data_IF_732508294824
#
_entry.id   IF_732508294824
#
_cell.length_a   1.000
_cell.length_b   1.000
_cell.length_c   1.000
_cell.angle_alpha   90.00
_cell.angle_beta   90.00
_cell.angle_gamma   90.00
#
_symmetry.space_group_name_H-M   'P 1'
#
loop_
_entity.id
_entity.type
_entity.pdbx_description
1 polymer ?
#
# COMPACT_ATOMS: atom_id res chain seq x y z
N UNK A 1 8.25 30.76 37.63
CA UNK A 1 6.84 30.34 37.77
C UNK A 1 6.25 30.10 36.43
N UNK A 2 5.22 28.64 36.70
CA UNK A 2 4.97 28.35 38.19
C UNK A 2 4.29 26.82 37.51
N UNK A 3 4.83 25.72 38.40
CA UNK A 3 4.47 24.22 37.58
C UNK A 3 3.33 24.21 38.28
N UNK A 4 2.40 23.26 37.70
CA UNK A 4 1.27 22.76 38.45
C UNK A 4 1.44 21.03 38.18
N UNK A 5 0.94 20.49 39.51
CA UNK A 5 1.24 19.36 39.42
C UNK A 5 0.00 18.50 40.03
N UNK A 6 -0.48 17.00 39.37
CA UNK A 6 -1.33 16.55 40.52
C UNK A 6 -1.23 14.79 39.79
N UNK A 7 -0.07 14.58 41.15
CA UNK A 7 -0.61 13.17 41.66
C UNK A 7 -1.25 12.05 41.47
N UNK A 8 -0.51 11.14 42.00
CA UNK A 8 -0.41 9.36 41.98
C UNK A 8 -0.89 9.64 43.36
N UNK A 9 -1.91 8.57 43.46
CA UNK A 9 -2.16 7.78 44.73
C UNK A 9 -3.50 6.93 44.62
N UNK A 10 -3.47 5.75 45.29
CA UNK A 10 -2.49 4.62 45.56
C UNK A 10 -3.40 3.93 45.32
N UNK A 11 -2.71 2.08 45.34
CA UNK A 11 -3.80 0.89 45.68
C UNK A 11 -3.31 0.83 47.02
N UNK A 12 -4.27 0.26 47.49
CA UNK A 12 -4.18 -1.32 48.43
C UNK A 12 -5.03 -2.18 49.19
N UNK A 13 -5.55 -3.12 49.67
CA UNK A 13 -6.36 -4.00 49.94
C UNK A 13 -6.30 -3.95 51.39
N UNK A 14 -7.73 -4.15 52.24
CA UNK A 14 -7.36 -5.09 52.53
C UNK A 14 -8.92 -5.73 53.01
N UNK A 15 -9.22 -6.74 53.51
CA UNK A 15 -10.29 -7.75 53.94
C UNK A 15 -10.40 -8.14 55.33
N UNK A 16 -11.25 -7.26 55.81
CA UNK A 16 -11.20 -7.92 57.40
C UNK A 16 -12.74 -7.31 58.59
N UNK A 17 -13.10 -8.56 58.48
CA UNK A 17 -13.77 -8.12 59.98
C UNK A 17 -15.93 -7.73 59.57
N UNK A 18 -16.51 -8.54 59.61
CA UNK A 18 -17.17 -9.15 60.63
C UNK A 18 -18.47 -8.60 61.80
N UNK A 19 -19.28 -8.97 62.08
CA UNK A 19 -20.45 -8.80 62.84
C UNK A 19 -20.82 -7.11 63.04
N UNK A 20 -22.04 -6.70 63.03
CA UNK A 20 -23.32 -7.51 63.86
C UNK A 20 -24.43 -6.74 63.74
N UNK A 21 -25.54 -7.48 63.40
CA UNK A 21 -27.33 -7.40 63.75
C UNK A 21 -27.61 -6.29 63.99
N UNK A 22 -28.67 -6.72 62.70
CA UNK A 22 -30.06 -6.58 63.17
C UNK A 22 -31.52 -6.57 62.07
N UNK A 23 -32.31 -7.80 62.84
CA UNK A 23 -33.66 -7.98 62.18
C UNK A 23 -34.32 -7.23 60.88
N UNK A 24 -34.44 -8.45 60.12
CA UNK A 24 -36.12 -8.81 60.23
C UNK A 24 -36.09 -10.07 58.99
N UNK A 25 -36.34 -11.10 59.75
CA UNK A 25 -36.87 -12.51 59.16
C UNK A 25 -38.39 -12.10 58.68
N UNK A 26 -38.78 -13.12 57.68
CA UNK A 26 -40.18 -13.50 57.83
C UNK A 26 -40.10 -15.49 57.27
N UNK A 27 -39.85 -16.03 57.69
CA UNK A 27 -40.08 -17.51 57.05
C UNK A 27 -40.00 -18.36 55.82
N UNK A 28 -38.66 -18.67 55.96
CA UNK A 28 -39.03 -19.89 55.30
C UNK A 28 -38.35 -21.08 55.40
N UNK A 29 -39.23 -21.55 56.07
CA UNK A 29 -39.31 -22.64 56.68
C UNK A 29 -40.65 -23.89 56.63
N UNK A 30 -41.51 -23.73 55.71
CA UNK A 30 -42.78 -24.25 54.98
C UNK A 30 -43.09 -25.06 54.03
N UNK A 31 -41.39 -24.60 52.75
CA UNK A 31 -42.07 -25.07 51.63
C UNK A 31 -41.05 -25.81 51.32
N UNK A 32 -40.51 -27.13 52.01
CA UNK A 32 -39.19 -28.01 51.43
C UNK A 32 -39.96 -29.58 51.87
N UNK A 33 -41.18 -29.73 52.16
CA UNK A 33 -41.45 -30.93 52.41
C UNK A 33 -43.00 -31.97 51.21
N UNK A 34 -42.90 -31.28 50.60
CA UNK A 34 -43.77 -31.32 49.90
C UNK A 34 -43.50 -31.81 48.08
N UNK A 35 -42.35 -32.25 47.77
CA UNK A 35 -42.09 -33.21 46.73
C UNK A 35 -40.97 -33.64 46.39
N UNK A 36 -40.60 -34.76 47.08
CA UNK A 36 -39.56 -35.66 46.57
C UNK A 36 -40.16 -36.19 45.24
N UNK A 37 -40.62 -35.48 44.10
CA UNK A 37 -40.88 -35.87 42.93
C UNK A 37 -40.28 -36.00 41.86
N UNK A 38 -39.78 -37.24 41.56
CA UNK A 38 -39.11 -37.50 40.43
C UNK A 38 -39.56 -37.52 39.23
N UNK A 39 -39.68 -35.88 38.62
CA UNK A 39 -39.73 -35.15 37.93
C UNK A 39 -38.82 -35.42 37.01
N UNK A 40 -38.71 -36.59 36.22
CA UNK A 40 -38.25 -36.43 35.01
C UNK A 40 -38.16 -35.70 33.78
N UNK A 41 -37.80 -34.35 33.99
CA UNK A 41 -37.84 -33.23 32.75
C UNK A 41 -37.29 -34.05 31.85
N UNK A 42 -39.09 -34.45 31.12
CA UNK A 42 -39.49 -35.27 29.78
C UNK A 42 -38.91 -34.29 28.85
N UNK A 43 -37.65 -34.19 28.48
CA UNK A 43 -37.01 -33.52 27.27
C UNK A 43 -37.66 -33.58 26.20
N UNK A 44 -38.63 -32.79 25.63
CA UNK A 44 -39.16 -32.89 24.44
C UNK A 44 -38.60 -33.54 23.23
N UNK A 45 -38.33 -34.77 22.75
CA UNK A 45 -37.60 -35.06 22.01
C UNK A 45 -37.10 -34.08 20.56
N UNK A 46 -38.35 -33.48 20.23
CA UNK A 46 -38.98 -32.42 19.11
C UNK A 46 -38.05 -30.85 19.57
N UNK A 47 -37.75 -30.79 20.70
CA UNK A 47 -37.39 -29.32 20.81
C UNK A 47 -36.34 -29.74 21.02
N UNK A 48 -35.46 -30.51 21.68
CA UNK A 48 -34.15 -31.20 21.50
C UNK A 48 -33.58 -31.11 19.63
N UNK A 49 -34.06 -32.20 19.13
CA UNK A 49 -33.92 -31.96 17.79
C UNK A 49 -33.54 -30.63 16.71
N UNK A 50 -34.92 -30.05 16.97
CA UNK A 50 -34.72 -28.36 16.50
C UNK A 50 -33.67 -27.67 17.04
N UNK A 51 -32.90 -27.89 18.39
CA UNK A 51 -32.37 -27.04 18.99
C UNK A 51 -31.16 -27.18 17.98
N UNK A 52 -30.65 -29.19 17.84
CA UNK A 52 -30.02 -29.55 17.41
C UNK A 52 -29.81 -29.16 15.97
N UNK A 53 -30.65 -29.19 15.47
CA UNK A 53 -30.53 -28.89 13.83
C UNK A 53 -29.66 -27.05 13.60
N UNK A 54 -30.46 -26.42 14.82
CA UNK A 54 -30.69 -25.14 14.57
C UNK A 54 -28.74 -24.47 14.79
N UNK A 55 -28.16 -25.58 16.03
CA UNK A 55 -27.04 -25.24 16.51
C UNK A 55 -26.03 -26.07 14.63
N UNK A 56 -26.53 -27.02 14.10
CA UNK A 56 -25.84 -27.51 13.16
C UNK A 56 -25.94 -26.53 11.79
N UNK A 57 -27.00 -25.86 11.79
CA UNK A 57 -27.17 -24.88 10.09
C UNK A 57 -26.49 -23.69 10.63
N UNK A 58 -26.17 -23.06 11.87
CA UNK A 58 -25.34 -21.73 12.42
C UNK A 58 -24.11 -22.34 12.33
N UNK A 59 -23.45 -23.86 12.54
CA UNK A 59 -21.90 -24.01 12.41
C UNK A 59 -21.63 -24.10 10.52
N UNK A 60 -22.43 -24.66 10.16
CA UNK A 60 -22.27 -25.01 8.37
C UNK A 60 -22.34 -23.08 7.87
N UNK A 61 -23.60 -22.86 8.35
CA UNK A 61 -23.28 -20.78 7.56
C UNK A 61 -21.53 -20.19 7.98
N UNK A 62 -21.39 -20.50 9.44
CA UNK A 62 -20.32 -20.02 9.87
C UNK A 62 -19.05 -20.71 9.13
N UNK A 63 -19.03 -22.03 8.85
CA UNK A 63 -17.61 -22.58 8.13
C UNK A 63 -17.92 -22.24 6.70
N UNK A 64 -19.12 -21.71 5.77
CA UNK A 64 -19.93 -21.88 4.36
C UNK A 64 -18.30 -20.13 4.88
N UNK A 65 -19.31 -19.24 5.57
CA UNK A 65 -18.59 -17.79 5.80
C UNK A 65 -17.20 -17.89 5.70
N UNK A 66 -16.27 -18.75 6.61
CA UNK A 66 -15.07 -18.58 6.76
C UNK A 66 -14.25 -19.08 5.46
N UNK A 67 -15.17 -20.35 4.61
CA UNK A 67 -14.59 -20.69 3.66
C UNK A 67 -14.63 -19.74 2.69
N UNK A 68 -15.80 -18.53 2.49
CA UNK A 68 -15.63 -17.30 1.51
C UNK A 68 -14.81 -16.21 2.03
N UNK A 69 -14.68 -16.25 3.22
CA UNK A 69 -13.73 -15.11 3.25
C UNK A 69 -12.53 -15.41 3.54
N UNK A 70 -11.85 -16.84 3.47
CA UNK A 70 -10.68 -17.50 2.86
C UNK A 70 -10.10 -17.08 1.61
N UNK A 71 -11.96 -17.66 0.55
CA UNK A 71 -11.32 -17.64 -0.61
C UNK A 71 -11.27 -15.90 -1.16
N UNK A 72 -11.77 -15.42 -0.48
CA UNK A 72 -11.73 -13.57 -0.75
C UNK A 72 -10.44 -12.95 -0.07
N UNK A 73 -10.13 -13.67 0.90
CA UNK A 73 -8.38 -13.19 1.23
C UNK A 73 -7.24 -13.47 0.76
N UNK A 74 -7.58 -14.02 -1.15
CA UNK A 74 -6.72 -15.04 -1.26
C UNK A 74 -5.18 -15.21 -0.62
N UNK A 75 -4.00 -15.58 -1.45
CA UNK A 75 -2.80 -15.42 -1.17
C UNK A 75 -1.87 -14.22 -0.89
N UNK A 76 -2.02 -13.86 0.20
CA UNK A 76 -1.09 -12.77 0.67
C UNK A 76 -0.33 -11.85 -0.77
N UNK A 77 -0.23 -10.54 -1.06
CA UNK A 77 0.27 -10.28 -2.24
C UNK A 77 1.93 -10.55 -1.85
N UNK A 78 3.11 -10.86 -2.38
CA UNK A 78 4.38 -10.46 -1.90
C UNK A 78 4.65 -9.33 -1.69
N UNK A 79 5.71 -9.10 -0.78
CA UNK A 79 6.15 -7.63 -0.04
C UNK A 79 6.75 -6.76 -1.35
N UNK A 80 7.59 -7.01 -2.04
CA UNK A 80 8.40 -7.22 -3.11
C UNK A 80 7.42 -6.27 -4.23
N UNK A 81 6.19 -6.71 -4.54
CA UNK A 81 5.01 -6.05 -5.20
C UNK A 81 4.63 -4.79 -5.10
N UNK A 82 5.18 -3.84 -6.11
CA UNK A 82 4.79 -2.57 -5.96
C UNK A 82 2.95 -2.58 -5.96
N UNK A 83 2.41 -1.13 -4.74
CA UNK A 83 1.20 -1.10 -5.22
C UNK A 83 0.76 -0.17 -6.44
N UNK A 84 -0.83 -0.77 -6.48
CA UNK A 84 -1.80 -0.48 -7.94
C UNK A 84 -2.48 0.94 -7.48
N UNK A 85 -2.20 1.44 -6.92
CA UNK A 85 -3.32 2.74 -6.61
C UNK A 85 -3.24 3.42 -7.86
N UNK A 86 -4.39 3.79 -8.18
CA UNK A 86 -4.50 4.81 -8.83
C UNK A 86 -4.90 6.27 -8.19
N UNK A 87 -4.97 7.06 -9.01
CA UNK A 87 -5.35 8.52 -7.92
C UNK A 87 -5.15 9.60 -9.48
N UNK A 88 -6.32 10.88 -9.17
CA UNK A 88 -6.52 11.76 -10.12
C UNK A 88 -5.57 12.75 -10.18
N UNK A 89 -5.15 12.96 -11.32
CA UNK A 89 -4.03 14.30 -11.22
C UNK A 89 -4.54 15.27 -12.23
N UNK A 90 -4.94 15.89 -11.99
CA UNK A 90 -4.99 17.63 -12.84
C UNK A 90 -3.37 18.21 -13.24
N UNK A 91 -3.27 18.14 -14.20
CA UNK A 91 -1.61 18.48 -15.31
C UNK A 91 -1.66 19.49 -15.11
N UNK A 92 -1.23 20.21 -14.74
CA UNK A 92 -0.58 21.63 -14.60
C UNK A 92 0.80 21.72 -15.08
N UNK A 93 1.20 23.21 -15.61
CA UNK A 93 2.60 23.34 -16.20
C UNK A 93 3.23 23.82 -15.24
N UNK A 94 4.37 22.95 -14.73
CA UNK A 94 5.91 23.13 -14.05
C UNK A 94 6.73 23.54 -14.80
N UNK A 95 7.12 24.47 -15.36
CA UNK A 95 8.31 25.64 -15.61
C UNK A 95 9.71 24.99 -15.56
N UNK A 96 9.89 24.72 -14.13
CA UNK A 96 10.73 24.39 -14.02
C UNK A 96 11.41 22.86 -14.01
N UNK A 97 10.84 22.17 -14.53
CA UNK A 97 11.33 20.68 -15.19
C UNK A 97 11.66 21.25 -16.54
N UNK A 98 11.40 21.98 -17.21
CA UNK A 98 11.53 22.44 -18.94
C UNK A 98 12.46 23.41 -18.55
N UNK A 99 13.32 23.73 -17.93
CA UNK A 99 14.51 24.89 -17.59
C UNK A 99 15.94 24.11 -17.64
N UNK A 100 16.66 24.44 -17.82
CA UNK A 100 17.97 24.72 -18.33
C UNK A 100 18.52 24.12 -16.91
N UNK A 101 19.99 23.33 -16.64
CA UNK A 101 20.32 22.47 -15.31
C UNK A 101 20.98 24.09 -14.27
N UNK A 102 20.51 23.99 -13.50
CA UNK A 102 21.33 24.39 -12.27
C UNK A 102 20.43 24.01 -10.92
N UNK A 103 21.34 24.54 -9.80
CA UNK A 103 20.80 24.10 -8.68
C UNK A 103 19.45 23.35 -8.56
N UNK A 104 19.02 24.65 -8.42
CA UNK A 104 16.99 24.67 -8.28
C UNK A 104 16.63 23.15 -9.04
N UNK A 105 16.94 23.48 -10.29
CA UNK A 105 16.36 22.83 -11.38
C UNK A 105 16.84 21.09 -11.22
N UNK A 106 17.84 21.16 -10.76
CA UNK A 106 18.93 19.58 -10.24
C UNK A 106 18.01 19.41 -9.44
N UNK A 107 17.89 19.74 -8.56
CA UNK A 107 17.55 19.39 -6.94
C UNK A 107 16.14 19.53 -7.15
N UNK A 108 15.08 19.61 -7.75
CA UNK A 108 13.61 19.69 -8.40
C UNK A 108 13.84 18.15 -9.13
N UNK A 109 14.65 18.13 -9.89
CA UNK A 109 14.67 16.52 -10.84
C UNK A 109 14.81 15.59 -9.71
N UNK A 110 16.03 15.51 -9.07
CA UNK A 110 16.50 14.80 -7.60
C UNK A 110 15.47 14.03 -6.90
N UNK A 111 14.35 15.44 -6.46
CA UNK A 111 13.26 14.88 -5.62
C UNK A 111 12.27 13.68 -6.59
N UNK A 112 12.21 13.28 -8.04
CA UNK A 112 11.52 13.13 -8.25
C UNK A 112 12.24 11.32 -8.69
N UNK A 113 13.55 10.92 -7.95
CA UNK A 113 14.21 9.59 -8.02
C UNK A 113 14.61 9.14 -6.48
N UNK A 114 13.60 7.69 -6.28
CA UNK A 114 14.35 7.61 -5.04
C UNK A 114 15.46 7.21 -4.76
N UNK A 115 15.94 7.23 -3.42
CA UNK A 115 17.37 6.32 -3.53
C UNK A 115 17.29 5.20 -4.04
N UNK A 116 18.19 4.25 -4.02
CA UNK A 116 18.67 2.89 -4.70
C UNK A 116 18.34 3.36 -6.79
N UNK A 117 18.32 4.47 -6.60
CA UNK A 117 17.55 5.29 -8.27
C UNK A 117 16.60 3.73 -8.74
N UNK A 118 15.62 3.43 -7.77
CA UNK A 118 14.56 2.80 -8.18
C UNK A 118 14.63 1.06 -8.34
N UNK A 119 15.81 0.56 -7.90
CA UNK A 119 15.97 -0.97 -7.78
C UNK A 119 15.75 -1.28 -6.07
N UNK A 120 15.14 -2.21 -6.57
CA UNK A 120 14.47 -2.90 -5.47
C UNK A 120 14.86 -4.50 -5.13
N UNK A 121 15.08 -4.95 -4.33
CA UNK A 121 15.26 -6.76 -3.33
C UNK A 121 13.90 -7.40 -4.15
N UNK A 122 13.68 -8.33 -4.51
CA UNK A 122 13.27 -9.04 -5.07
C UNK A 122 13.17 -10.41 -4.46
N UNK A 123 12.15 -11.08 -3.66
CA UNK A 123 12.91 -12.43 -3.62
C UNK A 123 11.99 -13.17 -4.53
N UNK A 124 12.24 -14.38 -4.91
CA UNK A 124 12.20 -15.02 -6.26
C UNK A 124 11.82 -16.44 -5.92
N UNK A 125 10.13 -16.31 -5.87
CA UNK A 125 9.38 -17.30 -5.59
C UNK A 125 9.05 -18.20 -6.61
N UNK A 126 9.32 -20.04 -6.70
CA UNK A 126 9.68 -20.73 -7.97
C UNK A 126 8.65 -20.81 -8.82
N UNK A 127 7.43 -19.88 -8.58
CA UNK A 127 5.90 -20.47 -9.73
C UNK A 127 5.33 -19.19 -9.95
N UNK A 128 5.28 -17.57 -9.03
CA UNK A 128 4.79 -16.87 -9.27
C UNK A 128 5.09 -16.04 -10.52
N UNK A 129 6.45 -15.84 -10.90
CA UNK A 129 6.81 -14.61 -11.43
C UNK A 129 6.96 -15.40 -13.11
N UNK A 130 6.73 -15.12 -14.49
CA UNK A 130 7.11 -15.40 -15.92
C UNK A 130 8.36 -15.74 -16.03
N UNK A 131 8.82 -15.91 -16.57
CA UNK A 131 10.04 -15.79 -17.84
C UNK A 131 10.22 -13.70 -17.88
N UNK A 132 11.46 -13.62 -17.27
CA UNK A 132 11.88 -12.07 -17.40
C UNK A 132 13.50 -12.24 -17.82
N UNK A 133 14.39 -11.62 -19.17
CA UNK A 133 15.00 -11.28 -19.02
C UNK A 133 15.93 -11.06 -17.83
N UNK A 134 17.37 -11.73 -17.56
CA UNK A 134 18.08 -11.77 -16.33
C UNK A 134 17.24 -11.84 -15.07
N UNK A 135 16.37 -12.81 -14.80
CA UNK A 135 15.41 -13.42 -13.75
C UNK A 135 16.22 -14.90 -13.83
N UNK A 136 17.37 -14.99 -12.91
CA UNK A 136 17.87 -16.48 -12.40
C UNK A 136 17.49 -17.16 -11.38
N UNK A 137 16.62 -18.02 -11.91
CA UNK A 137 15.68 -18.62 -10.29
C UNK A 137 16.41 -19.77 -9.86
N UNK A 138 17.74 -19.39 -9.80
CA UNK A 138 19.19 -20.20 -8.98
C UNK A 138 18.58 -19.30 -7.56
N UNK A 139 18.68 -18.14 -7.93
CA UNK A 139 19.37 -17.12 -6.47
C UNK A 139 17.70 -16.29 -5.87
N UNK A 140 17.92 -16.80 -4.52
CA UNK A 140 16.96 -16.45 -3.84
C UNK A 140 16.08 -15.18 -3.76
N UNK A 141 17.21 -13.93 -3.87
CA UNK A 141 16.40 -12.71 -4.18
C UNK A 141 17.80 -12.47 -5.09
N UNK A 142 17.21 -11.26 -6.04
CA UNK A 142 17.90 -9.99 -7.44
C UNK A 142 17.08 -9.26 -7.27
N UNK A 143 17.98 -7.87 -7.66
CA UNK A 143 17.52 -7.15 -7.67
C UNK A 143 16.68 -6.65 -8.84
N UNK A 144 15.61 -5.82 -9.00
CA UNK A 144 14.56 -5.59 -10.04
C UNK A 144 14.63 -3.89 -10.08
N UNK A 145 14.20 -3.34 -11.30
CA UNK A 145 14.06 -2.03 -11.03
C UNK A 145 12.67 -1.30 -11.27
N UNK A 146 12.07 -0.96 -10.67
CA UNK A 146 10.77 -0.39 -10.71
C UNK A 146 10.66 0.64 -12.15
N UNK A 147 9.70 0.15 -13.11
CA UNK A 147 10.39 0.93 -14.70
C UNK A 147 9.71 2.52 -14.60
N UNK A 148 9.34 2.84 -13.69
CA UNK A 148 8.59 4.28 -13.89
C UNK A 148 10.33 5.33 -13.62
N UNK A 149 10.89 4.63 -12.79
CA UNK A 149 12.01 5.32 -12.14
C UNK A 149 13.19 5.27 -13.31
N UNK A 150 13.15 3.97 -14.51
CA UNK A 150 14.18 4.00 -15.46
C UNK A 150 13.43 4.71 -16.55
N UNK A 151 12.26 5.03 -16.53
CA UNK A 151 11.57 5.90 -17.41
C UNK A 151 12.14 7.76 -16.55
N UNK A 152 11.37 7.90 -15.57
CA UNK A 152 12.48 8.98 -15.33
C UNK A 152 14.00 9.66 -15.38
N UNK A 153 14.71 8.56 -15.59
CA UNK A 153 15.98 8.27 -15.81
C UNK A 153 16.35 8.76 -17.61
N UNK A 154 15.64 8.20 -18.21
CA UNK A 154 15.76 8.30 -19.80
C UNK A 154 15.02 9.98 -20.04
N UNK A 155 13.77 10.35 -19.01
CA UNK A 155 13.80 11.85 -19.40
C UNK A 155 14.65 12.47 -19.31
N UNK A 156 15.25 12.62 -17.98
CA UNK A 156 16.32 12.58 -17.59
C UNK A 156 17.52 13.27 -18.79
N UNK A 157 18.06 11.91 -18.92
CA UNK A 157 18.88 12.17 -20.21
C UNK A 157 18.57 12.52 -21.38
N UNK A 158 17.54 12.74 -21.66
CA UNK A 158 16.92 12.98 -23.08
C UNK A 158 17.01 14.76 -22.65
N UNK A 159 16.78 15.53 -21.47
CA UNK A 159 16.32 16.89 -21.20
C UNK A 159 17.95 17.30 -21.42
N UNK A 160 19.00 16.15 -20.44
CA UNK A 160 20.38 16.82 -20.47
C UNK A 160 21.16 16.77 -21.94
N UNK A 161 20.64 16.09 -22.68
CA UNK A 161 21.48 15.80 -23.65
C UNK A 161 20.72 16.71 -25.06
N UNK A 162 19.59 17.13 -24.80
CA UNK A 162 19.06 18.11 -25.45
C UNK A 162 19.70 19.89 -24.97
N UNK A 163 20.10 20.22 -23.69
CA UNK A 163 20.77 21.03 -23.10
C UNK A 163 22.07 21.37 -23.47
N UNK A 164 22.65 20.31 -23.28
CA UNK A 164 24.35 19.84 -24.45
C UNK A 164 23.98 20.62 -25.58
N UNK A 165 23.43 19.80 -26.72
CA UNK A 165 23.12 20.02 -27.93
C UNK A 165 23.05 21.36 -28.27
N UNK A 166 21.57 22.00 -28.04
CA UNK A 166 21.34 23.53 -27.46
C UNK A 166 22.76 24.51 -27.16
N UNK A 167 23.48 24.24 -26.60
CA UNK A 167 24.89 25.05 -26.43
C UNK A 167 26.11 24.89 -26.99
N UNK A 168 25.60 23.55 -27.64
CA UNK A 168 27.03 23.72 -29.09
C UNK A 168 27.73 22.44 -28.11
N UNK A 169 27.53 21.74 -27.35
CA UNK A 169 28.04 20.86 -26.62
C UNK A 169 27.95 19.15 -26.68
N UNK A 170 27.73 19.00 -28.61
CA UNK A 170 27.36 17.82 -29.01
C UNK A 170 28.39 16.46 -28.47
N UNK A 171 29.46 16.69 -28.25
CA UNK A 171 30.50 15.32 -27.41
C UNK A 171 29.94 15.17 -26.35
N UNK A 172 29.26 15.83 -25.59
CA UNK A 172 28.37 15.33 -24.33
C UNK A 172 27.33 14.65 -24.51
N UNK A 173 26.58 14.29 -25.59
CA UNK A 173 25.25 13.60 -26.05
C UNK A 173 26.02 11.94 -26.24
N UNK A 174 25.58 11.27 -25.56
CA UNK A 174 25.53 9.94 -26.10
C UNK A 174 24.50 9.85 -26.76
N UNK A 175 24.86 9.69 -27.81
CA UNK A 175 23.42 9.26 -29.23
C UNK A 175 22.96 8.08 -29.04
N UNK A 176 23.70 7.20 -29.03
CA UNK A 176 23.37 5.56 -28.47
C UNK A 176 22.33 5.36 -27.54
N UNK A 177 22.85 6.07 -26.40
CA UNK A 177 22.66 6.06 -25.30
C UNK A 177 21.06 6.34 -25.49
N UNK A 178 20.66 7.82 -25.78
CA UNK A 178 19.95 8.59 -26.05
C UNK A 178 18.77 7.63 -26.77
N UNK A 179 19.33 7.04 -28.36
CA UNK A 179 18.14 6.21 -29.25
C UNK A 179 17.52 5.32 -28.58
N UNK A 180 17.78 4.40 -27.19
CA UNK A 180 17.32 3.80 -26.86
C UNK A 180 16.43 4.39 -25.45
N UNK A 181 16.48 5.03 -25.09
CA UNK A 181 15.72 6.11 -24.09
C UNK A 181 14.68 6.47 -25.01
N UNK A 182 14.41 6.82 -25.91
CA UNK A 182 13.47 7.56 -26.91
C UNK A 182 12.83 6.43 -27.04
N UNK A 183 13.27 5.13 -27.64
CA UNK A 183 12.61 3.82 -27.61
C UNK A 183 11.50 3.25 -26.15
N UNK A 184 12.33 3.09 -25.39
CA UNK A 184 11.84 2.72 -24.19
C UNK A 184 10.75 3.99 -23.59
N UNK A 185 10.97 5.26 -23.62
CA UNK A 185 10.15 6.46 -23.17
C UNK A 185 8.60 6.05 -24.21
N UNK A 186 8.98 6.21 -25.37
CA UNK A 186 7.56 5.74 -26.51
C UNK A 186 6.87 4.11 -26.11
N UNK A 187 7.62 3.40 -26.21
CA UNK A 187 6.66 2.23 -25.11
C UNK A 187 6.34 2.25 -24.03
N UNK A 188 6.59 2.77 -23.35
CA UNK A 188 6.16 3.04 -21.59
C UNK A 188 5.00 4.07 -21.81
N UNK A 189 4.65 4.88 -22.73
CA UNK A 189 3.85 6.03 -22.66
C UNK A 189 2.57 5.03 -23.89
N UNK A 190 2.91 4.29 -24.68
CA UNK A 190 1.94 3.47 -24.95
C UNK A 190 1.19 2.08 -24.30
N UNK A 191 2.64 1.38 -23.73
CA UNK A 191 1.81 0.65 -22.68
C UNK A 191 0.74 1.51 -21.48
N UNK A 192 1.19 2.06 -21.07
CA UNK A 192 0.38 3.17 -20.17
C UNK A 192 -0.92 3.74 -20.53
N UNK A 193 -0.83 4.26 -22.06
CA UNK A 193 -2.19 4.21 -22.33
C UNK A 193 -3.27 5.10 -22.16
N UNK A 194 -2.69 6.17 -21.80
CA UNK A 194 -3.42 7.60 -21.12
C UNK A 194 -4.60 7.74 -22.26
N UNK A 195 -5.90 7.43 -21.84
CA UNK A 195 -7.59 7.88 -22.22
C UNK A 195 -7.75 9.16 -22.08
N UNK A 196 -7.18 9.78 -21.33
CA UNK A 196 -7.51 11.53 -21.21
C UNK A 196 -7.90 12.00 -22.42
N UNK A 197 -8.98 13.14 -22.79
CA UNK A 197 -9.59 13.59 -23.97
C UNK A 197 -9.06 15.06 -23.51
N UNK A 198 -8.21 15.60 -24.42
CA UNK A 198 -7.89 16.93 -24.66
C UNK A 198 -8.20 17.66 -25.48
N UNK A 199 -8.61 18.51 -25.21
CA UNK A 199 -9.34 19.15 -26.47
C UNK A 199 -8.67 20.84 -26.63
N UNK A 200 -8.85 21.06 -28.04
CA UNK A 200 -8.07 22.32 -28.61
C UNK A 200 -8.89 23.52 -28.28
N UNK A 201 -8.12 24.17 -27.10
CA UNK A 201 -8.92 25.66 -26.63
C UNK A 201 -9.04 26.47 -28.14
N UNK A 202 -9.93 27.12 -28.53
CA UNK A 202 -10.41 28.03 -29.26
C UNK A 202 -10.10 29.34 -29.34
N UNK A 203 -9.17 29.89 -28.75
CA UNK A 203 -8.45 31.56 -28.33
C UNK A 203 -7.04 30.88 -27.53
N UNK A 204 -6.83 30.01 -27.39
CA UNK A 204 -5.01 29.83 -27.02
C UNK A 204 -4.10 29.99 -28.53
N UNK A 205 -3.76 31.27 -28.10
CA UNK A 205 -2.27 31.08 -29.27
C UNK A 205 -1.21 30.27 -28.55
N UNK A 206 -1.00 29.02 -29.07
CA UNK A 206 -0.57 28.31 -28.53
C UNK A 206 -0.37 26.93 -27.55
N UNK A 207 -1.44 25.71 -28.21
CA UNK A 207 -1.18 24.68 -27.25
C UNK A 207 -1.47 24.28 -25.85
N UNK A 208 -2.21 25.26 -25.47
CA UNK A 208 -2.21 24.75 -23.75
C UNK A 208 -3.02 23.58 -23.44
N UNK A 209 -1.93 22.54 -23.73
CA UNK A 209 -2.79 20.98 -22.75
C UNK A 209 -2.50 20.70 -21.74
N UNK A 210 -3.16 22.08 -21.25
CA UNK A 210 -2.83 21.53 -19.53
C UNK A 210 -4.49 21.57 -18.64
N UNK A 211 -4.82 21.31 -17.15
CA UNK A 211 -5.95 20.97 -16.85
C UNK A 211 -7.03 19.99 -17.04
N UNK A 212 -6.51 19.45 -17.49
CA UNK A 212 -7.47 17.74 -17.99
C UNK A 212 -6.87 17.06 -16.64
N UNK A 213 -7.92 16.06 -16.17
CA UNK A 213 -7.77 14.72 -15.34
C UNK A 213 -7.89 13.73 -15.44
N UNK A 214 -6.41 13.05 -15.33
CA UNK A 214 -5.77 12.03 -15.93
C UNK A 214 -6.03 11.02 -14.48
N UNK A 215 -5.97 9.51 -14.87
CA UNK A 215 -5.75 8.10 -14.15
C UNK A 215 -4.26 7.92 -13.77
N UNK A 216 -3.81 8.42 -12.71
CA UNK A 216 -2.38 8.22 -12.63
C UNK A 216 -2.19 7.02 -11.91
N UNK A 217 -0.95 5.83 -12.16
CA UNK A 217 -0.80 5.31 -10.45
C UNK A 217 -0.11 6.29 -9.57
N UNK A 218 -0.12 6.03 -8.06
CA UNK A 218 0.04 6.85 -6.80
C UNK A 218 1.88 6.83 -7.04
N UNK A 219 2.08 8.09 -7.53
CA UNK A 219 3.54 8.30 -7.63
C UNK A 219 4.11 8.26 -6.45
N UNK A 220 3.50 9.40 -5.24
CA UNK A 220 4.00 8.74 -4.28
C UNK A 220 4.14 7.80 -3.31
N UNK A 221 2.87 6.84 -3.17
CA UNK A 221 3.29 5.32 -3.11
C UNK A 221 4.20 4.37 -3.75
N UNK A 222 4.63 4.83 -5.13
CA UNK A 222 5.63 4.40 -5.44
C UNK A 222 7.08 4.08 -5.32
N UNK A 223 6.93 5.86 -5.01
CA UNK A 223 8.22 6.50 -4.39
C UNK A 223 8.52 6.06 -3.06
N UNK A 224 7.25 5.88 -2.41
CA UNK A 224 7.92 5.35 -1.07
C UNK A 224 8.18 3.92 -0.71
N UNK A 225 7.68 3.05 -1.96
CA UNK A 225 7.34 1.65 -1.89
C UNK A 225 9.01 1.62 -2.46
N UNK A 226 9.62 2.42 -3.21
CA UNK A 226 10.99 2.21 -4.15
C UNK A 226 11.96 2.40 -2.47
N UNK A 227 12.11 3.89 -2.14
CA UNK A 227 12.40 3.96 -0.85
C UNK A 227 12.36 2.52 0.51
N UNK A 228 11.21 1.92 0.81
CA UNK A 228 11.58 0.94 1.69
C UNK A 228 12.27 -0.38 1.32
N UNK A 229 12.02 -0.86 -0.17
CA UNK A 229 12.59 -2.20 -0.40
C UNK A 229 13.90 -1.36 -1.32
N UNK A 230 14.79 -0.69 -1.07
CA UNK A 230 15.87 -0.22 -2.11
C UNK A 230 16.97 -1.06 -1.53
N UNK A 231 17.60 -2.09 -3.16
CA UNK A 231 18.60 -2.77 -3.06
C UNK A 231 20.24 -2.04 -3.07
N UNK A 232 20.18 -0.78 -2.95
CA UNK A 232 21.10 -0.29 -3.47
C UNK A 232 20.88 1.67 -2.39
N UNK A 233 21.93 2.47 -1.87
CA UNK A 233 22.22 3.16 -1.65
C UNK A 233 21.88 4.38 -2.28
N UNK A 234 22.12 4.35 -3.61
CA UNK A 234 22.66 5.35 -4.80
C UNK A 234 21.75 6.29 -5.15
N UNK A 235 21.86 7.69 -5.04
CA UNK A 235 20.97 8.60 -5.22
C UNK A 235 21.53 9.48 -6.75
N UNK A 236 21.09 9.00 -7.83
CA UNK A 236 21.62 9.94 -9.06
C UNK A 236 20.31 9.65 -10.46
N UNK A 237 20.07 10.68 -10.77
CA UNK A 237 19.62 10.44 -12.42
C UNK A 237 20.30 10.04 -13.50
N UNK A 238 21.42 10.65 -13.08
CA UNK A 238 22.60 9.94 -14.14
C UNK A 238 23.25 8.42 -13.74
N UNK A 239 22.72 7.74 -12.63
CA UNK A 239 23.53 6.84 -12.17
C UNK A 239 23.38 5.52 -13.23
N UNK A 240 24.88 4.45 -13.18
CA UNK A 240 24.52 3.79 -14.08
C UNK A 240 23.75 2.52 -14.14
N UNK A 241 23.60 1.47 -15.17
CA UNK A 241 23.21 0.19 -15.38
C UNK A 241 23.62 -0.47 -14.64
#
# INVERSE_FOLDING_TARGET
MEYAKMEKYPRSSLSSLSSEMAAAEPEIDDLLEHKAGSGKTRCCPRLSIALSLSILLNAALIAALAILLRARHGPSRPPWVPPERVDKHIFLSQPIFGQGPNDTTEDKWAMLMPKGNGWINVTVDDGELPYMPGLDRSLPEQKARLSVFHQLHCLYMARDAFVHARDGHMERVNVAHLSECWDYLRQGIMCAGDTTLEWKQGNASGGEFWGYQHMCKDYALLFMFAEQYRATEDHSLRGEY
#
